data_IF_163954558945
#
_entry.id   IF_163954558945
#
_cell.length_a   1.000
_cell.length_b   1.000
_cell.length_c   1.000
_cell.angle_alpha   90.00
_cell.angle_beta   90.00
_cell.angle_gamma   90.00
#
_symmetry.space_group_name_H-M   'P 1'
#
loop_
_entity.id
_entity.type
_entity.pdbx_description
1 polymer ?
#
# COMPACT_ATOMS: atom_id res chain seq x y z
N UNK A 1 15.07 23.38 -5.51
CA UNK A 1 15.34 24.48 -4.28
C UNK A 1 14.26 24.79 -3.38
N UNK A 2 12.93 25.34 -3.81
CA UNK A 2 11.97 25.80 -2.79
C UNK A 2 11.23 24.55 -2.28
N UNK A 3 10.70 23.03 -3.07
CA UNK A 3 10.00 22.05 -2.68
C UNK A 3 10.73 21.07 -1.31
N UNK A 4 12.26 21.39 -1.25
CA UNK A 4 13.38 21.43 -0.48
C UNK A 4 13.48 21.68 0.96
N UNK A 5 13.22 23.34 0.41
CA UNK A 5 13.21 24.27 1.62
C UNK A 5 11.94 24.28 2.23
N UNK A 6 10.87 23.45 1.67
CA UNK A 6 9.20 23.93 2.49
C UNK A 6 9.96 22.41 3.17
N UNK A 7 10.09 21.04 2.91
CA UNK A 7 10.10 20.54 3.53
C UNK A 7 10.82 20.75 5.16
N UNK A 8 12.46 20.97 4.76
CA UNK A 8 13.59 21.54 5.76
C UNK A 8 12.70 22.67 6.63
N UNK A 9 11.78 23.55 6.46
CA UNK A 9 11.30 24.38 7.23
C UNK A 9 10.40 24.33 7.93
N UNK A 10 9.56 22.97 8.09
CA UNK A 10 8.67 22.03 8.84
C UNK A 10 9.30 21.32 9.64
N UNK A 11 10.51 21.26 10.09
CA UNK A 11 11.21 20.44 10.83
C UNK A 11 11.90 21.53 12.03
N UNK A 12 11.36 21.69 13.07
CA UNK A 12 11.42 22.97 13.94
C UNK A 12 12.57 21.83 14.82
N UNK A 13 13.84 22.77 15.05
CA UNK A 13 14.73 22.15 16.12
C UNK A 13 14.74 22.02 16.92
N UNK A 14 14.76 20.61 17.04
CA UNK A 14 14.80 20.04 18.83
C UNK A 14 15.34 20.94 19.80
N UNK A 15 14.57 21.62 20.92
CA UNK A 15 15.19 22.06 21.93
C UNK A 15 15.34 21.23 22.99
N UNK A 16 16.20 20.75 24.11
CA UNK A 16 16.50 19.84 24.71
C UNK A 16 15.71 20.00 25.73
N UNK A 17 14.98 18.79 26.14
CA UNK A 17 14.22 18.78 26.98
C UNK A 17 14.69 18.10 28.82
N UNK A 18 14.44 18.57 29.81
CA UNK A 18 15.37 18.02 30.59
C UNK A 18 15.12 16.95 31.21
N UNK A 19 15.79 16.35 32.12
CA UNK A 19 15.52 15.19 33.13
C UNK A 19 13.72 15.46 34.31
N UNK A 20 13.34 14.79 33.86
CA UNK A 20 12.04 14.35 35.21
C UNK A 20 12.55 13.16 35.75
N UNK A 21 12.83 12.41 36.47
CA UNK A 21 12.05 11.52 37.34
C UNK A 21 10.92 11.01 38.07
N UNK A 22 10.23 10.17 37.64
CA UNK A 22 9.71 8.91 38.51
C UNK A 22 8.76 8.03 38.25
N UNK A 23 8.74 6.45 39.00
CA UNK A 23 7.68 6.02 39.15
C UNK A 23 8.22 4.56 38.58
N UNK A 24 8.35 3.46 39.26
CA UNK A 24 8.34 2.21 39.31
C UNK A 24 7.20 1.23 39.14
N UNK A 25 6.28 0.47 38.49
CA UNK A 25 5.72 -0.17 38.76
C UNK A 25 5.52 -1.29 37.62
N UNK A 26 5.44 -2.65 37.54
CA UNK A 26 4.60 -3.73 37.07
C UNK A 26 5.96 -4.48 36.01
N UNK A 27 5.99 -5.49 36.42
CA UNK A 27 6.53 -6.67 35.25
C UNK A 27 5.03 -7.26 34.28
N UNK A 28 5.67 -7.21 32.63
CA UNK A 28 5.01 -7.88 32.10
C UNK A 28 5.65 -7.49 30.57
N UNK A 29 6.98 -9.01 30.01
CA UNK A 29 8.00 -8.70 29.53
C UNK A 29 7.17 -8.40 27.85
N UNK A 30 6.49 -7.66 27.79
CA UNK A 30 6.26 -6.77 26.47
C UNK A 30 7.67 -6.18 25.72
N UNK A 31 8.43 -6.36 25.07
CA UNK A 31 9.65 -5.54 24.09
C UNK A 31 8.73 -4.36 24.05
N UNK A 32 9.02 -2.74 24.82
CA UNK A 32 8.32 -2.00 24.44
C UNK A 32 9.42 -1.53 23.27
N UNK A 33 8.71 -0.84 22.16
CA UNK A 33 9.10 -0.43 21.75
C UNK A 33 10.35 0.46 21.38
N UNK A 34 11.45 1.05 20.56
CA UNK A 34 12.61 1.77 20.53
C UNK A 34 12.03 3.09 20.80
N UNK A 35 12.88 4.15 21.97
CA UNK A 35 12.31 5.21 22.04
C UNK A 35 12.25 6.17 20.44
N UNK A 36 12.91 5.98 19.67
CA UNK A 36 13.25 5.99 18.13
C UNK A 36 12.00 6.09 17.71
N UNK A 37 11.11 5.17 18.27
CA UNK A 37 9.71 4.93 17.01
C UNK A 37 8.35 5.81 17.73
N UNK A 38 8.94 6.83 19.55
CA UNK A 38 8.22 7.16 19.72
C UNK A 38 8.82 8.78 18.94
N UNK A 39 9.97 8.77 19.72
CA UNK A 39 10.53 10.52 18.58
C UNK A 39 9.61 10.65 17.27
N UNK A 40 10.24 9.95 15.96
CA UNK A 40 9.74 9.79 15.12
C UNK A 40 8.01 9.73 14.29
N UNK A 41 7.80 8.91 14.91
CA UNK A 41 5.61 8.98 14.80
C UNK A 41 5.17 10.31 15.39
N UNK A 42 5.53 11.08 16.20
CA UNK A 42 5.16 12.79 16.29
C UNK A 42 5.21 13.17 14.76
N UNK A 43 6.03 13.11 13.77
CA UNK A 43 6.55 13.97 13.27
C UNK A 43 5.13 13.40 11.58
N UNK A 44 4.24 14.35 11.07
CA UNK A 44 3.85 14.03 10.03
C UNK A 44 4.84 13.53 8.43
N UNK A 45 4.06 12.25 7.59
CA UNK A 45 4.76 12.24 6.54
C UNK A 45 4.70 13.18 5.58
N UNK A 46 5.86 13.32 4.97
CA UNK A 46 5.75 14.48 3.87
C UNK A 46 5.80 13.86 2.54
N UNK A 47 4.34 14.08 1.65
CA UNK A 47 3.58 13.29 0.50
C UNK A 47 4.57 14.06 -0.54
N UNK A 48 4.79 13.73 -1.39
CA UNK A 48 5.28 14.04 -2.89
C UNK A 48 4.04 13.57 -3.92
N UNK A 49 4.36 14.62 -4.84
CA UNK A 49 3.61 14.25 -6.38
C UNK A 49 4.30 13.82 -7.10
N UNK A 50 4.20 13.09 -7.91
CA UNK A 50 4.83 12.57 -8.79
C UNK A 50 5.65 13.65 -10.11
N UNK A 51 5.02 15.01 -10.53
CA UNK A 51 5.60 16.12 -10.86
C UNK A 51 6.96 16.58 -9.91
N UNK A 52 6.68 16.31 -8.64
CA UNK A 52 7.90 16.64 -7.68
C UNK A 52 9.18 15.68 -8.01
N UNK A 53 8.98 14.42 -7.70
CA UNK A 53 9.58 13.79 -8.14
C UNK A 53 9.99 13.27 -9.37
N UNK A 54 9.53 13.44 -10.84
CA UNK A 54 9.80 13.59 -11.77
C UNK A 54 10.82 14.65 -12.08
N UNK A 55 10.15 15.99 -11.61
CA UNK A 55 11.80 16.94 -11.58
C UNK A 55 12.74 17.44 -10.70
N UNK A 56 13.10 16.53 -9.71
CA UNK A 56 13.85 16.05 -9.19
C UNK A 56 15.13 14.92 -9.58
N UNK A 57 14.29 14.44 -10.33
CA UNK A 57 15.51 13.29 -10.83
C UNK A 57 15.81 13.88 -12.46
N UNK A 58 14.56 14.99 -13.13
CA UNK A 58 15.20 15.22 -14.92
C UNK A 58 16.45 16.36 -14.39
N UNK A 59 15.95 17.28 -13.95
CA UNK A 59 16.95 18.47 -14.00
C UNK A 59 17.71 18.71 -13.04
N UNK A 60 16.91 18.33 -11.25
CA UNK A 60 17.84 19.11 -10.28
C UNK A 60 18.64 17.37 -9.64
N UNK A 61 18.81 16.01 -9.98
CA UNK A 61 18.81 15.20 -9.05
C UNK A 61 20.40 15.29 -8.67
N UNK A 62 20.24 15.24 -7.13
CA UNK A 62 21.12 15.90 -6.64
C UNK A 62 21.19 14.98 -5.18
N UNK A 63 22.28 13.72 -5.21
CA UNK A 63 21.94 12.79 -4.35
C UNK A 63 22.74 13.53 -2.97
N UNK A 64 22.75 14.01 -2.45
CA UNK A 64 23.22 14.86 -1.45
C UNK A 64 21.94 15.24 -0.66
N UNK A 65 21.24 15.80 -2.07
CA UNK A 65 19.59 16.69 -1.81
C UNK A 65 18.22 15.44 -1.45
N UNK A 66 18.06 14.24 -2.15
CA UNK A 66 17.72 12.99 -1.60
C UNK A 66 18.20 12.28 -0.94
N UNK A 67 19.55 12.72 -0.25
CA UNK A 67 19.60 11.96 0.98
C UNK A 67 19.26 12.76 2.18
N UNK A 68 19.38 13.78 2.28
CA UNK A 68 19.13 14.80 3.30
C UNK A 68 17.40 14.58 3.37
N UNK A 69 16.95 14.50 2.46
CA UNK A 69 15.19 14.60 2.42
C UNK A 69 15.03 12.92 2.90
N UNK A 70 15.61 11.62 2.65
CA UNK A 70 15.65 10.44 3.23
C UNK A 70 16.02 10.01 4.09
N UNK A 71 16.63 10.40 5.03
CA UNK A 71 17.43 10.58 6.22
C UNK A 71 16.28 10.63 7.29
N UNK A 72 15.36 11.59 6.68
CA UNK A 72 14.51 11.74 7.86
C UNK A 72 13.20 11.39 7.62
N UNK A 73 12.63 11.31 6.19
CA UNK A 73 11.49 11.26 5.98
C UNK A 73 11.20 9.51 6.18
N UNK A 74 12.36 8.29 5.80
CA UNK A 74 12.01 7.28 5.81
C UNK A 74 11.80 6.85 7.39
N UNK A 75 12.89 7.39 8.38
CA UNK A 75 11.57 6.90 10.00
C UNK A 75 11.07 7.92 10.19
N UNK A 76 10.09 8.86 9.90
CA UNK A 76 8.59 8.84 9.99
C UNK A 76 8.37 8.15 9.84
N UNK A 77 8.30 7.92 7.93
CA UNK A 77 7.19 6.92 7.59
C UNK A 77 7.17 5.55 8.65
N UNK A 78 8.36 4.93 8.85
CA UNK A 78 8.33 3.44 9.51
C UNK A 78 8.02 3.81 10.62
N UNK A 79 8.44 4.67 11.78
CA UNK A 79 7.76 5.11 13.50
C UNK A 79 6.50 5.42 12.81
N UNK A 80 5.70 5.93 12.15
CA UNK A 80 4.30 5.98 12.22
C UNK A 80 3.28 4.65 12.06
N UNK A 81 3.78 3.81 11.64
CA UNK A 81 3.31 2.98 11.00
C UNK A 81 3.48 1.67 12.37
N UNK A 82 4.94 1.75 12.90
CA UNK A 82 5.23 0.66 13.69
C UNK A 82 4.68 1.55 15.07
N UNK A 83 4.01 2.38 15.00
CA UNK A 83 3.27 2.81 16.44
C UNK A 83 1.96 1.95 16.25
N UNK A 84 1.20 2.20 14.92
CA UNK A 84 0.13 1.63 14.38
C UNK A 84 -0.25 0.04 14.59
N UNK A 85 0.94 -0.66 14.09
CA UNK A 85 1.18 -2.26 14.47
C UNK A 85 1.20 -2.23 16.39
N UNK A 86 1.52 -1.78 17.10
CA UNK A 86 1.64 -1.80 18.31
C UNK A 86 -0.29 -1.32 18.76
N UNK A 87 -1.09 -0.88 18.33
CA UNK A 87 -2.57 -0.71 18.46
C UNK A 87 -3.14 -2.22 18.42
N UNK A 88 -2.74 -2.98 17.42
CA UNK A 88 -3.12 -4.29 17.30
C UNK A 88 -3.50 -4.77 18.35
N UNK A 89 -4.82 -5.72 18.27
CA UNK A 89 -5.22 -7.30 19.51
C UNK A 89 -3.43 -8.05 19.61
N UNK A 90 -3.81 -7.98 21.12
CA UNK A 90 -2.20 -8.90 21.93
C UNK A 90 -2.20 -9.91 20.98
N UNK A 91 -3.73 -10.74 20.68
CA UNK A 91 -3.80 -12.06 19.81
C UNK A 91 -3.33 -12.14 18.70
N UNK A 92 -3.16 -11.02 18.19
CA UNK A 92 -3.14 -10.78 16.49
C UNK A 92 -1.19 -10.42 16.69
N UNK A 93 -0.45 -9.79 17.45
CA UNK A 93 0.49 -9.18 17.93
C UNK A 93 1.76 -10.21 18.42
N UNK A 94 0.95 -11.68 19.42
CA UNK A 94 1.42 -12.59 19.57
C UNK A 94 1.52 -13.62 18.04
N UNK A 95 1.48 -13.55 17.22
CA UNK A 95 1.61 -14.52 16.09
C UNK A 95 3.04 -14.42 15.66
N UNK A 96 3.57 -15.58 15.61
CA UNK A 96 4.81 -15.16 15.10
C UNK A 96 5.26 -14.65 14.10
N UNK A 97 4.00 -15.02 12.70
CA UNK A 97 4.13 -13.97 11.14
C UNK A 97 4.39 -12.32 11.95
N UNK A 98 2.71 -11.90 12.49
CA UNK A 98 3.40 -10.62 12.80
C UNK A 98 4.53 -10.05 13.95
N UNK A 99 4.66 -10.82 14.62
CA UNK A 99 6.59 -10.53 15.29
C UNK A 99 7.63 -10.61 14.56
N UNK A 100 7.92 -11.56 13.52
CA UNK A 100 8.60 -11.31 12.35
C UNK A 100 8.80 -10.12 11.50
N UNK A 101 7.14 -9.72 11.03
CA UNK A 101 7.00 -8.22 10.12
C UNK A 101 7.79 -7.42 11.28
N UNK A 102 7.24 -7.31 12.36
CA UNK A 102 7.41 -6.03 13.35
C UNK A 102 9.34 -6.25 13.74
N UNK A 103 9.79 -7.20 13.69
CA UNK A 103 10.87 -7.06 14.03
C UNK A 103 12.10 -6.56 12.83
N UNK A 104 11.68 -7.10 11.68
CA UNK A 104 12.07 -6.44 10.27
C UNK A 104 11.89 -4.91 9.83
N UNK A 105 10.40 -4.00 10.36
CA UNK A 105 10.59 -2.94 10.65
C UNK A 105 10.83 -2.13 11.83
N UNK A 106 11.27 -2.80 13.06
CA UNK A 106 12.13 -2.35 13.97
C UNK A 106 13.89 -2.10 13.80
N UNK A 107 14.37 -3.46 12.79
CA UNK A 107 15.67 -2.95 12.50
C UNK A 107 15.98 -2.24 11.32
N UNK A 108 15.20 -2.68 10.41
CA UNK A 108 14.79 -1.15 9.53
C UNK A 108 15.05 0.43 9.93
N UNK A 109 14.17 0.59 11.16
CA UNK A 109 14.23 2.11 11.39
C UNK A 109 15.48 2.41 12.03
N UNK A 110 16.08 1.08 12.61
CA UNK A 110 16.97 1.44 13.65
C UNK A 110 18.48 1.71 12.64
N UNK A 111 18.64 1.04 11.91
CA UNK A 111 19.64 0.90 10.22
C UNK A 111 19.64 1.90 9.94
N UNK A 112 18.09 2.91 9.48
CA UNK A 112 17.88 4.23 8.78
C UNK A 112 18.25 5.22 9.61
N UNK A 113 18.00 5.07 11.16
CA UNK A 113 18.36 6.47 12.25
C UNK A 113 19.47 6.86 12.81
N UNK A 114 20.58 5.52 11.75
CA UNK A 114 22.34 5.81 12.19
C UNK A 114 22.54 6.93 10.92
N UNK A 115 21.80 6.97 10.19
CA UNK A 115 21.91 8.30 9.01
C UNK A 115 21.61 9.43 9.56
N UNK A 116 20.76 9.69 10.77
CA UNK A 116 19.96 11.01 10.81
C UNK A 116 20.79 12.42 11.04
N UNK A 117 22.08 11.75 12.01
CA UNK A 117 23.12 13.26 12.22
C UNK A 117 24.23 12.84 11.36
N UNK A 118 24.23 12.30 10.56
CA UNK A 118 25.45 11.81 9.52
C UNK A 118 25.44 13.01 8.29
N UNK A 119 26.89 13.81 7.85
CA UNK A 119 26.82 14.99 6.57
C UNK A 119 26.56 14.18 5.56
N UNK A 120 25.54 15.12 4.58
CA UNK A 120 25.60 14.51 3.42
C UNK A 120 26.82 15.23 2.22
N UNK A 121 27.70 15.58 2.70
CA UNK A 121 29.00 15.93 1.98
C UNK A 121 29.88 14.86 2.17
N UNK A 122 29.65 14.05 2.70
CA UNK A 122 30.71 12.63 3.10
C UNK A 122 30.57 11.94 1.94
N UNK A 123 31.03 11.33 1.07
CA UNK A 123 30.60 10.48 0.01
C UNK A 123 30.41 9.09 0.64
N UNK A 124 31.46 8.76 1.49
CA UNK A 124 31.13 7.16 2.28
C UNK A 124 29.66 6.99 2.80
N UNK A 125 29.61 7.85 3.57
CA UNK A 125 27.86 8.15 4.03
C UNK A 125 26.92 7.94 3.02
N UNK A 126 27.17 8.62 1.56
CA UNK A 126 25.81 8.73 0.99
C UNK A 126 25.77 6.91 -0.05
N UNK A 127 27.26 6.91 0.00
CA UNK A 127 27.13 5.07 -0.24
C UNK A 127 27.01 3.84 0.52
N UNK A 128 27.25 4.17 1.64
CA UNK A 128 26.75 3.30 2.72
C UNK A 128 24.99 3.30 2.97
N UNK A 129 24.84 4.41 2.94
CA UNK A 129 22.95 4.26 3.05
C UNK A 129 22.61 4.03 1.81
N UNK A 130 22.77 4.11 0.19
CA UNK A 130 22.44 3.22 -0.71
C UNK A 130 22.58 2.04 -0.65
N UNK A 131 23.38 1.15 0.27
CA UNK A 131 23.70 -0.21 0.10
C UNK A 131 22.86 -0.75 1.81
N UNK A 132 22.22 0.34 2.52
CA UNK A 132 21.56 0.27 3.67
C UNK A 132 19.98 0.33 2.60
N UNK A 133 19.83 1.06 1.92
CA UNK A 133 17.86 1.14 1.70
C UNK A 133 18.06 0.02 0.78
N UNK A 134 19.16 -0.89 -0.22
CA UNK A 134 19.00 -1.81 -0.69
C UNK A 134 19.06 -3.23 0.31
N UNK A 135 19.69 -3.06 1.49
CA UNK A 135 19.24 -4.08 2.46
C UNK A 135 18.02 -4.03 3.13
N UNK A 136 17.14 -2.74 3.10
CA UNK A 136 16.27 -2.40 4.03
C UNK A 136 15.40 -3.26 2.91
N UNK A 137 15.23 -2.66 1.53
CA UNK A 137 14.37 -3.36 0.15
C UNK A 137 13.98 -4.84 0.27
N UNK A 138 15.25 -5.50 0.31
CA UNK A 138 15.20 -6.78 0.37
C UNK A 138 14.41 -7.64 1.84
N UNK A 139 15.16 -7.08 2.98
CA UNK A 139 14.33 -7.35 4.09
C UNK A 139 12.67 -7.73 4.02
N UNK A 140 12.32 -6.45 3.23
CA UNK A 140 11.02 -6.09 2.90
C UNK A 140 10.00 -6.79 2.41
N UNK A 141 11.28 -7.67 1.38
CA UNK A 141 10.32 -8.62 0.18
C UNK A 141 9.16 -9.11 0.06
N UNK A 142 9.20 -10.02 1.42
CA UNK A 142 8.14 -10.74 2.13
C UNK A 142 7.15 -10.50 2.86
N UNK A 143 7.04 -9.41 3.23
CA UNK A 143 6.30 -8.34 4.27
C UNK A 143 4.73 -8.75 4.29
N UNK A 144 4.51 -8.53 2.83
CA UNK A 144 3.07 -8.89 2.59
C UNK A 144 2.56 -10.34 2.63
N UNK A 145 3.03 -11.28 2.17
CA UNK A 145 2.83 -12.73 2.57
C UNK A 145 3.46 -13.61 3.80
N UNK A 146 3.84 -12.58 5.11
CA UNK A 146 3.69 -13.07 6.05
C UNK A 146 3.40 -11.84 6.74
N UNK A 147 2.64 -10.75 6.52
CA UNK A 147 1.58 -10.35 7.41
C UNK A 147 0.38 -10.85 7.23
N UNK A 148 0.08 -11.31 5.78
CA UNK A 148 -1.31 -11.79 5.37
C UNK A 148 -1.39 -13.34 6.09
N UNK A 149 0.00 -14.17 6.54
CA UNK A 149 -0.28 -14.88 7.13
C UNK A 149 -0.44 -14.80 8.82
N UNK A 150 -0.10 -14.25 9.13
CA UNK A 150 -0.18 -13.56 10.45
C UNK A 150 -1.44 -13.41 10.86
N UNK A 151 -2.43 -12.78 10.17
CA UNK A 151 -3.34 -12.70 9.83
C UNK A 151 -4.54 -13.81 9.96
N UNK A 152 -3.94 -14.80 8.82
CA UNK A 152 -4.73 -16.23 8.76
C UNK A 152 -4.77 -17.01 9.89
N UNK A 153 -3.61 -16.82 10.66
CA UNK A 153 -2.88 -17.27 12.02
C UNK A 153 -4.06 -16.91 13.15
N UNK A 154 -4.45 -15.59 13.19
CA UNK A 154 -4.75 -15.09 13.91
C UNK A 154 -6.65 -15.80 13.53
N UNK A 155 -7.48 -15.99 12.51
CA UNK A 155 -8.47 -16.15 12.32
C UNK A 155 -8.54 -17.60 12.58
N UNK A 156 -7.59 -18.52 12.25
CA UNK A 156 -8.15 -19.62 12.46
C UNK A 156 -7.83 -20.24 13.80
N UNK A 157 -7.00 -18.86 14.82
CA UNK A 157 -7.16 -19.50 16.19
C UNK A 157 -7.97 -19.10 17.32
N UNK A 158 -8.79 -18.02 16.51
CA UNK A 158 -9.78 -17.28 17.30
C UNK A 158 -10.98 -16.53 16.22
N UNK A 159 -12.21 -16.97 16.70
CA UNK A 159 -13.44 -15.88 16.03
C UNK A 159 -13.27 -14.90 16.34
N UNK A 160 -13.02 -13.86 15.13
CA UNK A 160 -12.78 -12.48 14.79
C UNK A 160 -14.30 -12.13 14.62
N UNK A 161 -14.41 -11.05 15.68
CA UNK A 161 -15.39 -10.16 15.91
C UNK A 161 -15.47 -9.04 14.41
N UNK A 162 -17.26 -8.35 14.36
CA UNK A 162 -17.23 -7.35 13.11
C UNK A 162 -16.21 -5.92 13.66
N UNK A 163 -16.22 -5.72 14.56
CA UNK A 163 -14.94 -4.43 14.97
C UNK A 163 -13.36 -4.66 14.86
N UNK A 164 -13.18 -5.78 15.52
CA UNK A 164 -11.91 -6.49 15.52
C UNK A 164 -11.69 -6.68 13.93
N UNK A 165 -12.24 -6.71 12.79
CA UNK A 165 -12.11 -6.90 11.70
C UNK A 165 -11.65 -6.02 11.11
N UNK A 166 -12.94 -4.99 10.78
CA UNK A 166 -12.56 -3.48 10.95
C UNK A 166 -11.37 -2.83 11.30
N UNK A 167 -11.07 -3.13 12.54
CA UNK A 167 -9.83 -2.52 12.74
C UNK A 167 -8.34 -2.98 12.37
N UNK A 168 -8.99 -4.40 11.76
CA UNK A 168 -7.24 -5.05 10.44
C UNK A 168 -7.60 -4.97 9.66
N UNK A 169 -8.61 -4.64 9.25
CA UNK A 169 -9.03 -3.36 7.69
C UNK A 169 -8.77 -2.48 7.53
N UNK A 170 -8.73 -1.41 8.57
CA UNK A 170 -8.48 -0.36 8.67
C UNK A 170 -6.61 -0.05 8.96
N UNK A 171 -6.17 -1.21 9.79
CA UNK A 171 -4.87 -1.06 9.72
C UNK A 171 -3.98 -1.77 8.50
N UNK A 172 -4.15 -2.87 8.04
CA UNK A 172 -3.64 -3.54 6.28
C UNK A 172 -3.57 -2.56 5.29
N UNK A 173 -4.85 -1.50 5.11
CA UNK A 173 -4.79 -0.60 4.14
C UNK A 173 -3.75 0.54 4.22
N UNK A 174 -3.57 0.73 5.35
CA UNK A 174 -2.75 1.63 6.08
C UNK A 174 -1.10 1.22 6.14
N UNK A 175 -0.87 0.37 6.59
CA UNK A 175 0.00 -0.69 6.33
C UNK A 175 1.00 -0.59 4.86
N UNK A 176 -0.26 -1.15 3.81
CA UNK A 176 0.49 -1.48 2.68
C UNK A 176 0.49 -0.24 1.88
N UNK A 177 -0.56 0.56 2.13
CA UNK A 177 -0.41 2.03 1.85
C UNK A 177 1.61 2.66 2.49
N UNK A 178 1.62 2.53 3.50
CA UNK A 178 2.90 2.76 3.93
C UNK A 178 4.37 2.23 3.62
N UNK A 179 3.69 0.87 3.06
CA UNK A 179 4.89 0.23 2.29
C UNK A 179 5.20 0.46 0.78
N UNK A 180 4.50 0.67 0.08
CA UNK A 180 3.91 0.96 -1.13
C UNK A 180 4.99 2.49 -1.40
N UNK A 181 4.62 3.47 -0.34
CA UNK A 181 5.15 4.47 -0.08
C UNK A 181 6.99 4.57 0.20
N UNK A 182 7.28 3.61 1.02
CA UNK A 182 9.02 3.67 1.42
C UNK A 182 9.22 2.81 0.40
N UNK A 183 8.70 1.69 -0.30
CA UNK A 183 9.70 1.27 -1.53
C UNK A 183 9.33 2.28 -2.65
N UNK A 184 8.65 3.15 -3.19
CA UNK A 184 8.79 4.47 -3.94
C UNK A 184 10.06 5.35 -3.45
N UNK A 185 9.89 5.74 -2.57
CA UNK A 185 11.49 6.54 -2.24
C UNK A 185 12.39 5.66 -2.11
N UNK A 186 12.41 4.92 -1.89
CA UNK A 186 13.97 3.84 -2.10
C UNK A 186 13.97 3.30 -3.23
N UNK A 187 13.28 2.84 -3.84
CA UNK A 187 13.73 2.76 -5.50
C UNK A 187 13.93 3.83 -6.61
N UNK A 188 13.35 5.05 -6.03
CA UNK A 188 13.84 5.76 -6.62
C UNK A 188 15.33 6.57 -6.42
N UNK A 189 15.39 6.70 -4.92
CA UNK A 189 16.97 6.87 -4.71
C UNK A 189 17.77 5.69 -5.62
N UNK A 190 18.10 4.69 -5.39
CA UNK A 190 18.28 3.76 -5.89
C UNK A 190 18.80 3.56 -7.00
N UNK A 191 17.81 3.59 -7.97
CA UNK A 191 18.09 4.10 -9.11
C UNK A 191 18.15 5.10 -9.62
N UNK A 192 18.29 6.05 -9.21
CA UNK A 192 18.93 6.97 -10.01
C UNK A 192 20.42 7.74 -9.07
N UNK A 193 21.10 6.80 -8.14
CA UNK A 193 22.19 7.30 -7.70
C UNK A 193 22.90 5.75 -7.86
N UNK A 194 22.39 4.47 -7.67
CA UNK A 194 22.91 3.30 -7.74
C UNK A 194 24.10 2.71 -9.16
N UNK A 195 25.42 3.74 -8.76
CA UNK A 195 26.25 3.52 -10.39
C UNK A 195 26.54 1.54 -10.50
N UNK A 196 25.97 0.67 -9.27
CA UNK A 196 26.13 -0.63 -9.58
C UNK A 196 24.53 -1.23 -10.42
N UNK A 197 23.60 -0.27 -10.52
CA UNK A 197 22.28 -0.72 -11.04
C UNK A 197 22.65 -0.48 -12.62
N UNK A 198 22.44 -1.19 -13.24
CA UNK A 198 22.74 -1.32 -14.91
C UNK A 198 21.06 -1.74 -15.25
N UNK A 199 20.43 -1.63 -14.25
CA UNK A 199 18.63 -2.12 -14.49
C UNK A 199 17.33 -1.54 -14.84
N UNK A 200 17.87 -0.05 -15.26
CA UNK A 200 16.87 0.93 -15.18
C UNK A 200 16.80 1.02 -16.35
N UNK A 201 15.30 1.15 -17.37
CA UNK A 201 14.91 1.70 -18.39
C UNK A 201 15.45 3.13 -18.67
N UNK A 202 16.38 3.09 -19.67
CA UNK A 202 16.64 4.48 -20.25
C UNK A 202 16.09 5.51 -20.45
N UNK A 203 14.88 5.27 -20.66
CA UNK A 203 13.78 6.41 -20.96
C UNK A 203 13.24 7.04 -19.36
N UNK A 204 13.09 5.94 -18.10
CA UNK A 204 12.61 6.33 -16.82
C UNK A 204 13.96 7.51 -15.91
N UNK A 205 12.89 7.96 -15.27
CA UNK A 205 13.75 9.12 -13.98
C UNK A 205 13.13 7.99 -12.73
N UNK A 206 14.13 7.01 -12.49
CA UNK A 206 13.66 6.15 -11.52
C UNK A 206 12.92 5.05 -11.89
N UNK A 207 11.70 5.24 -11.35
CA UNK A 207 11.19 3.94 -11.37
C UNK A 207 9.59 4.80 -12.17
N UNK A 208 9.58 6.03 -12.79
CA UNK A 208 8.57 6.76 -13.33
C UNK A 208 9.15 7.29 -15.11
N UNK A 209 7.88 6.72 -15.46
CA UNK A 209 8.24 6.95 -17.21
C UNK A 209 7.26 8.42 -16.97
N UNK A 210 8.21 9.19 -17.89
CA UNK A 210 6.94 10.15 -18.60
C UNK A 210 6.34 10.63 -19.55
N UNK A 211 6.50 8.92 -20.12
CA UNK A 211 5.87 9.11 -21.70
C UNK A 211 5.18 7.53 -21.35
N UNK A 212 4.26 7.17 -20.19
CA UNK A 212 3.85 5.80 -20.18
C UNK A 212 2.62 5.70 -20.69
N UNK A 213 3.01 4.68 -21.91
CA UNK A 213 1.79 4.46 -22.79
C UNK A 213 1.12 3.32 -21.85
N UNK A 214 -0.08 3.74 -21.76
CA UNK A 214 -1.23 2.60 -21.07
C UNK A 214 -1.51 1.84 -22.32
N UNK A 215 -1.81 2.08 -23.83
CA UNK A 215 -2.08 1.24 -24.45
C UNK A 215 -1.27 -0.45 -25.05
N UNK A 216 0.20 0.03 -24.72
CA UNK A 216 1.21 -1.12 -24.71
C UNK A 216 0.85 -1.81 -23.50
N UNK A 217 0.15 -1.65 -22.51
CA UNK A 217 -0.52 -2.20 -21.75
C UNK A 217 -1.80 -2.57 -22.01
N UNK A 218 -2.67 -2.02 -22.46
CA UNK A 218 -4.50 -2.57 -23.04
C UNK A 218 -4.72 -1.71 -24.30
N UNK A 219 -5.03 -2.45 -25.50
CA UNK A 219 -5.00 -1.95 -26.58
C UNK A 219 -6.58 -0.72 -26.72
N UNK A 220 -5.87 0.46 -27.57
CA UNK A 220 -6.51 1.80 -27.51
C UNK A 220 -7.42 1.85 -28.63
N UNK A 221 -8.58 3.15 -28.64
CA UNK A 221 -9.57 3.09 -28.97
C UNK A 221 -10.24 3.95 -30.15
N UNK A 222 -9.25 4.84 -30.77
CA UNK A 222 -8.75 5.41 -32.17
C UNK A 222 -7.96 5.00 -32.81
N UNK A 223 -7.72 5.07 -34.47
CA UNK A 223 -6.88 4.68 -34.86
C UNK A 223 -5.52 5.58 -34.87
N UNK A 224 -4.69 5.69 -34.35
CA UNK A 224 -3.64 6.25 -34.95
C UNK A 224 -2.70 6.94 -33.68
N UNK A 225 -2.70 7.09 -32.32
CA UNK A 225 -2.63 7.93 -31.42
C UNK A 225 -2.62 7.27 -30.01
N UNK A 226 -1.31 6.59 -29.68
CA UNK A 226 -1.30 6.40 -27.98
C UNK A 226 -1.40 7.23 -26.77
N UNK A 227 -1.97 6.74 -26.33
CA UNK A 227 -2.26 7.25 -24.79
C UNK A 227 -1.88 7.74 -23.69
N UNK A 228 -0.66 8.86 -23.30
CA UNK A 228 0.51 8.31 -22.69
C UNK A 228 0.08 9.16 -21.34
N UNK A 229 0.76 9.00 -20.50
CA UNK A 229 0.46 9.52 -18.91
C UNK A 229 2.34 9.28 -18.08
N UNK A 230 2.11 10.41 -17.59
CA UNK A 230 2.87 10.33 -16.52
C UNK A 230 3.04 9.05 -15.21
N UNK A 231 3.85 8.13 -15.39
CA UNK A 231 3.10 7.14 -14.03
C UNK A 231 4.26 6.46 -13.72
N UNK A 232 3.91 5.48 -13.21
CA UNK A 232 5.02 4.37 -12.29
C UNK A 232 3.67 3.40 -13.15
N UNK A 233 4.83 2.39 -14.14
CA UNK A 233 4.85 1.02 -15.02
C UNK A 233 4.41 0.18 -14.14
N UNK A 234 5.13 0.01 -12.96
CA UNK A 234 5.23 -1.30 -12.40
C UNK A 234 3.85 -1.29 -11.26
N UNK A 235 3.37 -0.19 -10.96
CA UNK A 235 2.14 0.14 -10.16
C UNK A 235 1.09 -0.23 -11.26
N UNK A 236 0.76 0.74 -12.35
CA UNK A 236 0.02 0.00 -13.45
C UNK A 236 -0.29 -1.40 -14.21
N UNK A 237 1.04 -1.85 -13.77
CA UNK A 237 0.74 -3.59 -14.51
C UNK A 237 0.60 -4.44 -13.43
N UNK A 238 0.93 -3.84 -11.79
CA UNK A 238 -0.14 -4.92 -11.09
C UNK A 238 -1.08 -4.74 -10.82
N UNK A 239 -1.98 -3.40 -10.98
CA UNK A 239 -3.39 -3.25 -10.88
C UNK A 239 -4.14 -4.01 -12.16
N UNK A 240 -3.44 -3.84 -13.43
CA UNK A 240 -3.79 -4.71 -14.45
C UNK A 240 -4.09 -6.14 -14.50
N UNK A 241 -2.67 -6.47 -14.01
CA UNK A 241 -2.25 -7.71 -14.14
C UNK A 241 -3.28 -8.43 -12.94
N UNK A 242 -3.56 -7.90 -11.96
CA UNK A 242 -4.98 -8.71 -10.92
C UNK A 242 -6.28 -8.67 -11.88
N UNK A 243 -6.33 -7.57 -11.67
CA UNK A 243 -7.86 -7.63 -13.00
C UNK A 243 -7.77 -8.13 -13.74
N UNK A 244 -6.73 -8.96 -14.94
CA UNK A 244 -7.25 -10.05 -15.64
C UNK A 244 -7.22 -11.00 -15.12
N UNK A 245 -6.46 -11.48 -14.47
CA UNK A 245 -6.17 -12.70 -13.65
C UNK A 245 -7.78 -12.95 -13.37
N UNK A 246 -8.31 -11.97 -12.31
CA UNK A 246 -9.70 -12.40 -11.86
C UNK A 246 -10.87 -12.30 -12.94
N UNK A 247 -10.90 -11.98 -13.97
CA UNK A 247 -11.92 -11.60 -15.11
C UNK A 247 -11.80 -12.57 -15.78
N UNK A 248 -10.56 -13.09 -16.30
CA UNK A 248 -10.32 -14.33 -16.93
C UNK A 248 -10.45 -15.76 -16.12
N UNK A 249 -10.22 -15.78 -14.89
CA UNK A 249 -10.83 -17.00 -14.09
C UNK A 249 -12.23 -16.77 -13.90
N UNK A 250 -12.55 -15.23 -13.81
CA UNK A 250 -14.35 -15.55 -13.91
C UNK A 250 -15.29 -15.99 -14.74
N UNK A 251 -14.47 -15.63 -16.15
CA UNK A 251 -15.19 -15.96 -17.20
C UNK A 251 -14.61 -17.47 -18.36
N UNK A 252 -13.87 -18.04 -17.37
CA UNK A 252 -13.39 -19.24 -17.39
C UNK A 252 -14.45 -20.36 -16.88
N UNK A 253 -14.07 -19.72 -15.47
CA UNK A 253 -15.04 -20.86 -14.43
C UNK A 253 -16.60 -20.72 -14.92
N UNK A 254 -17.56 -19.54 -15.59
CA UNK A 254 -18.86 -19.05 -15.73
C UNK A 254 -18.70 -19.63 -16.84
N UNK A 255 -18.92 -19.71 -18.10
CA UNK A 255 -18.40 -20.25 -19.55
C UNK A 255 -17.74 -21.61 -19.81
N UNK A 256 -17.38 -22.25 -18.52
CA UNK A 256 -16.45 -23.59 -19.05
C UNK A 256 -17.13 -24.48 -19.83
N UNK A 257 -18.93 -25.10 -19.63
CA UNK A 257 -19.44 -25.38 -20.69
C UNK A 257 -19.66 -24.77 -22.34
N UNK A 258 -19.55 -23.83 -22.12
CA UNK A 258 -19.55 -22.97 -23.81
C UNK A 258 -18.49 -22.99 -24.57
N UNK A 259 -19.16 -23.01 -25.98
CA UNK A 259 -17.89 -23.72 -27.35
C UNK A 259 -16.81 -22.01 -27.46
N UNK A 260 -16.84 -21.32 -26.85
CA UNK A 260 -15.95 -20.44 -26.91
C UNK A 260 -16.42 -19.14 -25.48
N UNK A 261 -15.08 -18.66 -25.23
CA UNK A 261 -15.21 -17.79 -24.40
C UNK A 261 -15.00 -16.19 -24.65
N UNK A 262 -16.64 -15.88 -24.11
CA UNK A 262 -16.32 -14.17 -24.43
C UNK A 262 -15.18 -13.58 -24.05
N UNK A 263 -14.71 -12.35 -25.13
CA UNK A 263 -13.29 -11.71 -24.52
C UNK A 263 -13.52 -10.46 -23.17
N UNK A 264 -12.34 -10.42 -22.80
CA UNK A 264 -12.22 -9.76 -21.49
C UNK A 264 -12.38 -7.86 -22.44
N UNK A 265 -13.06 -7.31 -22.72
CA UNK A 265 -13.10 -5.93 -23.25
C UNK A 265 -12.63 -5.22 -22.13
N UNK A 266 -11.86 -4.01 -22.92
CA UNK A 266 -10.95 -3.11 -21.91
C UNK A 266 -11.52 -1.53 -22.88
N UNK A 267 -11.18 -0.91 -22.04
CA UNK A 267 -11.49 0.12 -22.30
C UNK A 267 -10.57 1.36 -21.96
N UNK A 268 -9.90 2.34 -22.58
CA UNK A 268 -9.28 3.36 -22.14
C UNK A 268 -9.58 4.67 -22.43
N UNK A 269 -9.62 5.94 -21.61
CA UNK A 269 -10.34 6.81 -21.67
C UNK A 269 -9.12 8.03 -21.16
N UNK A 270 -8.94 9.12 -21.45
CA UNK A 270 -8.17 10.29 -21.08
C UNK A 270 -8.93 10.97 -21.25
N UNK A 271 -9.77 11.43 -20.08
CA UNK A 271 -10.37 12.99 -19.65
C UNK A 271 -8.97 13.97 -19.31
N UNK A 272 -9.99 15.27 -19.40
CA UNK A 272 -9.10 16.69 -18.43
C UNK A 272 -8.25 16.28 -17.18
N UNK A 273 -9.22 15.92 -16.38
CA UNK A 273 -8.68 15.43 -14.98
C UNK A 273 -8.01 13.83 -14.76
N UNK A 274 -8.71 13.00 -15.16
CA UNK A 274 -8.73 11.70 -15.00
C UNK A 274 -8.07 10.80 -16.30
N UNK A 275 -7.20 9.71 -16.06
CA UNK A 275 -7.45 8.44 -17.15
C UNK A 275 -8.24 7.93 -16.19
N UNK A 276 -8.92 6.92 -17.28
CA UNK A 276 -10.07 5.76 -16.75
C UNK A 276 -9.64 4.54 -17.69
N UNK A 277 -9.22 3.56 -17.22
CA UNK A 277 -9.27 2.05 -17.40
C UNK A 277 -10.28 1.14 -16.81
N UNK A 278 -11.34 0.99 -18.01
CA UNK A 278 -12.42 0.02 -17.68
C UNK A 278 -11.65 -1.60 -18.55
N UNK A 279 -11.90 -2.48 -17.06
CA UNK A 279 -11.69 -4.21 -17.59
C UNK A 279 -13.18 -4.15 -17.44
N UNK A 280 -13.98 -4.74 -18.58
CA UNK A 280 -15.15 -5.73 -18.75
C UNK A 280 -15.11 -7.22 -18.93
N UNK A 281 -15.93 -7.88 -18.06
CA UNK A 281 -16.17 -9.27 -18.10
C UNK A 281 -17.33 -10.06 -18.37
N UNK A 282 -17.56 -10.96 -18.71
CA UNK A 282 -18.80 -11.62 -18.75
C UNK A 282 -18.69 -13.18 -17.64
N UNK A 283 -17.79 -13.07 -16.48
CA UNK A 283 -17.69 -13.53 -15.83
C UNK A 283 -18.88 -14.25 -15.13
N UNK A 284 -20.12 -13.96 -15.37
CA UNK A 284 -21.16 -14.24 -14.23
C UNK A 284 -21.60 -13.20 -13.00
N UNK A 285 -20.68 -12.19 -13.32
CA UNK A 285 -20.74 -11.73 -11.73
C UNK A 285 -20.76 -11.96 -10.33
N UNK A 286 -20.95 -11.10 -9.84
CA UNK A 286 -21.09 -10.80 -7.96
C UNK A 286 -22.62 -10.11 -7.11
N UNK A 287 -23.14 -10.27 -6.30
CA UNK A 287 -24.09 -9.95 -5.57
C UNK A 287 -23.92 -9.06 -5.42
N UNK A 288 -24.51 -7.88 -4.90
CA UNK A 288 -24.31 -6.15 -4.61
C UNK A 288 -23.58 -6.88 -3.07
N UNK A 289 -24.59 -7.52 -2.13
CA UNK A 289 -24.02 -7.77 -1.21
C UNK A 289 -22.69 -8.01 -0.45
N UNK A 290 -21.97 -8.94 -1.35
CA UNK A 290 -20.74 -9.34 -1.59
C UNK A 290 -19.53 -8.21 -2.26
N UNK A 291 -19.90 -7.09 -3.31
CA UNK A 291 -19.14 -6.00 -3.85
C UNK A 291 -17.81 -5.53 -2.38
N UNK A 292 -18.32 -4.95 -1.43
CA UNK A 292 -17.47 -4.57 -0.32
C UNK A 292 -16.80 -5.58 -0.11
N UNK A 293 -16.95 -6.85 0.20
CA UNK A 293 -16.20 -7.70 0.51
C UNK A 293 -15.69 -8.31 -0.22
N UNK A 294 -15.32 -8.12 -1.35
CA UNK A 294 -14.06 -8.51 -2.24
C UNK A 294 -13.04 -7.83 -1.91
N UNK A 295 -12.97 -6.42 -1.24
CA UNK A 295 -11.94 -5.95 -0.76
C UNK A 295 -11.36 -6.13 0.80
N UNK A 296 -11.74 -7.16 1.18
CA UNK A 296 -12.10 -7.41 2.71
C UNK A 296 -10.43 -8.53 2.82
N UNK A 297 -9.29 -8.02 3.30
CA UNK A 297 -8.00 -8.62 3.91
C UNK A 297 -8.34 -10.21 4.54
N UNK A 298 -9.54 -10.30 4.87
CA UNK A 298 -10.35 -11.19 5.18
C UNK A 298 -11.34 -12.61 4.74
N UNK A 299 -11.47 -12.14 3.98
CA UNK A 299 -12.13 -12.63 2.63
C UNK A 299 -11.49 -13.11 1.45
N UNK A 300 -11.34 -14.86 1.15
CA UNK A 300 -10.67 -15.32 0.21
C UNK A 300 -12.19 -16.23 -0.59
N UNK A 301 -12.19 -16.54 -2.15
CA UNK A 301 -12.91 -17.23 -2.15
C UNK A 301 -11.79 -18.32 -3.22
N UNK A 302 -10.40 -18.19 -3.05
CA UNK A 302 -9.44 -19.25 -3.58
C UNK A 302 -8.85 -20.48 -2.37
N UNK A 303 -9.03 -21.15 -2.84
CA UNK A 303 -8.44 -22.16 -2.06
C UNK A 303 -6.85 -21.55 -1.41
N UNK A 304 -6.79 -21.97 0.14
CA UNK A 304 -5.83 -21.41 0.67
C UNK A 304 -4.06 -22.18 0.11
N UNK A 305 -3.24 -21.11 -0.10
CA UNK A 305 -1.96 -21.57 -0.73
C UNK A 305 -1.09 -22.23 0.88
N UNK A 306 -0.51 -23.27 0.35
CA UNK A 306 0.66 -23.46 0.93
C UNK A 306 1.76 -23.14 0.97
N UNK A 307 2.46 -22.41 2.22
CA UNK A 307 3.49 -21.84 2.12
C UNK A 307 4.75 -23.04 1.96
N UNK A 308 4.96 -22.96 1.00
CA UNK A 308 6.76 -23.72 0.90
C UNK A 308 7.64 -23.50 1.56
N UNK A 309 9.01 -23.44 1.70
CA UNK A 309 10.54 -23.39 2.03
C UNK A 309 11.43 -22.75 0.34
N UNK A 310 10.17 -22.99 -0.35
CA UNK A 310 11.08 -22.84 -1.83
C UNK A 310 10.56 -21.00 -3.15
N UNK A 311 11.24 -20.32 -3.02
CA UNK A 311 11.28 -19.80 -4.24
C UNK A 311 10.13 -19.21 -4.91
N UNK A 312 8.97 -19.29 -4.59
CA UNK A 312 7.56 -18.18 -5.20
C UNK A 312 6.89 -18.27 -4.02
N UNK A 313 6.15 -17.28 -2.93
CA UNK A 313 5.42 -17.15 -2.23
C UNK A 313 3.76 -16.94 -3.40
N UNK A 314 2.84 -17.75 -3.49
CA UNK A 314 1.85 -17.38 -4.44
C UNK A 314 1.08 -16.19 -3.98
N UNK A 315 1.05 -15.16 -4.64
CA UNK A 315 0.23 -13.52 -3.95
C UNK A 315 -0.84 -14.26 -4.28
N UNK A 316 -1.32 -15.67 -5.44
CA UNK A 316 -2.59 -16.44 -5.67
C UNK A 316 -3.40 -16.93 -4.37
N UNK A 317 -4.48 -16.74 -4.15
CA UNK A 317 -5.17 -17.74 -3.01
C UNK A 317 -5.28 -17.19 -1.76
N UNK A 318 -4.54 -15.89 -1.50
CA UNK A 318 -4.61 -15.03 0.23
C UNK A 318 -6.05 -14.01 0.09
N UNK A 319 -6.42 -13.41 -1.04
CA UNK A 319 -7.38 -12.70 -1.23
C UNK A 319 -6.97 -11.04 -1.60
N UNK A 320 -5.81 -11.04 -1.36
CA UNK A 320 -4.96 -9.73 -0.71
C UNK A 320 -5.06 -8.61 -2.72
N UNK A 321 -4.87 -9.56 -3.66
CA UNK A 321 -4.99 -8.92 -5.01
C UNK A 321 -5.63 -7.89 -5.24
N UNK A 322 -6.98 -7.67 -4.77
CA UNK A 322 -7.64 -6.79 -5.33
C UNK A 322 -7.45 -5.32 -4.42
N UNK A 323 -7.85 -5.77 -2.83
CA UNK A 323 -7.76 -4.47 -1.86
C UNK A 323 -6.39 -3.93 -1.79
N UNK A 324 -5.13 -4.49 -2.39
CA UNK A 324 -3.71 -4.14 -2.85
C UNK A 324 -3.70 -3.24 -4.07
N UNK A 325 -4.26 -4.01 -5.44
CA UNK A 325 -4.61 -3.06 -6.25
C UNK A 325 -5.36 -1.91 -6.12
N UNK A 326 -6.39 -1.46 -5.34
CA UNK A 326 -6.98 -0.48 -5.02
C UNK A 326 -6.32 0.34 -4.38
N UNK A 327 -4.78 0.52 -3.26
CA UNK A 327 -3.94 0.65 -2.39
C UNK A 327 -3.42 1.61 -3.60
N UNK A 328 -2.68 0.81 -4.72
CA UNK A 328 -1.91 1.46 -5.85
C UNK A 328 -2.75 2.27 -6.75
N UNK A 329 -3.67 2.09 -6.63
CA UNK A 329 -4.47 3.46 -7.84
C UNK A 329 -4.66 4.64 -7.11
N UNK A 330 -5.25 4.27 -5.11
CA UNK A 330 -5.41 5.49 -4.29
C UNK A 330 -4.13 6.02 -3.89
N UNK A 331 -2.62 5.65 -4.19
CA UNK A 331 -1.71 6.28 -3.71
C UNK A 331 -1.04 7.22 -4.51
N UNK A 332 -1.65 7.75 -5.33
CA UNK A 332 -1.28 8.71 -6.58
C UNK A 332 -2.77 9.50 -6.48
N UNK A 333 -3.96 9.51 -5.78
CA UNK A 333 -5.24 10.24 -5.70
C UNK A 333 -6.22 9.39 -6.70
N UNK A 334 -5.58 8.40 -6.87
CA UNK A 334 -6.51 7.52 -8.31
C UNK A 334 -7.80 6.69 -7.12
N UNK A 335 -8.50 5.80 -7.56
CA UNK A 335 -9.00 5.00 -7.01
C UNK A 335 -9.38 3.72 -8.13
N UNK A 336 -9.95 2.28 -7.56
CA UNK A 336 -10.41 1.24 -8.03
C UNK A 336 -11.86 1.08 -7.59
N UNK A 337 -12.64 0.90 -8.03
CA UNK A 337 -13.78 0.47 -8.66
C UNK A 337 -14.70 -0.65 -9.03
N UNK A 338 -15.62 -1.67 -8.51
CA UNK A 338 -15.89 -2.86 -9.13
C UNK A 338 -18.06 -2.52 -9.32
N UNK A 339 -17.79 -2.93 -10.28
CA UNK A 339 -19.65 -2.69 -10.64
C UNK A 339 -19.79 -4.20 -11.43
N UNK A 340 -20.89 -4.45 -10.43
CA UNK A 340 -21.37 -6.12 -10.91
C UNK A 340 -22.62 -6.26 -11.35
N UNK A 341 -23.04 -7.24 -12.20
CA UNK A 341 -24.29 -7.65 -11.90
C UNK A 341 -24.59 -9.06 -12.45
N UNK A 342 -24.77 -9.47 -11.49
CA UNK A 342 -25.14 -10.93 -11.20
C UNK A 342 -25.92 -11.42 -12.34
N UNK A 343 -25.09 -12.89 -12.85
CA UNK A 343 -26.05 -13.76 -14.08
C UNK A 343 -25.23 -13.31 -15.21
N UNK A 344 -24.37 -12.24 -15.12
CA UNK A 344 -23.77 -11.22 -16.46
C UNK A 344 -22.30 -10.82 -16.60
N UNK A 345 -21.96 -10.46 -15.07
CA UNK A 345 -20.45 -9.74 -15.42
C UNK A 345 -19.58 -9.09 -14.85
N UNK A 346 -18.68 -8.46 -14.80
CA UNK A 346 -18.52 -7.50 -13.96
C UNK A 346 -17.33 -6.02 -14.45
N UNK A 347 -17.58 -5.15 -14.36
CA UNK A 347 -16.61 -3.72 -14.53
C UNK A 347 -15.97 -3.44 -13.61
N UNK A 348 -14.47 -3.56 -13.59
CA UNK A 348 -13.49 -2.96 -12.54
C UNK A 348 -12.74 -1.86 -13.31
N UNK A 349 -12.86 -0.76 -13.38
CA UNK A 349 -12.62 0.67 -12.89
C UNK A 349 -11.37 1.24 -12.35
N UNK A 350 -10.31 1.22 -13.03
CA UNK A 350 -9.23 2.28 -12.23
C UNK A 350 -9.29 3.32 -12.53
N UNK A 351 -9.23 4.71 -12.15
CA UNK A 351 -9.05 5.79 -12.54
C UNK A 351 -7.49 6.52 -11.90
N UNK A 352 -6.86 7.25 -12.38
CA UNK A 352 -5.69 7.37 -12.08
C UNK A 352 -5.79 8.91 -12.34
N UNK A 353 -5.06 9.88 -11.96
CA UNK A 353 -5.29 11.40 -12.17
C UNK A 353 -4.06 11.62 -13.56
N UNK A 354 -5.09 12.20 -14.54
CA UNK A 354 -4.12 12.58 -15.83
C UNK A 354 -2.88 13.45 -15.69
N UNK A 355 -3.13 15.06 -14.32
CA UNK A 355 -2.34 16.00 -14.18
C UNK A 355 -1.31 15.32 -13.17
N UNK A 356 0.46 14.84 -13.31
CA UNK A 356 1.38 14.55 -12.55
C UNK A 356 1.43 15.80 -11.53
N UNK A 357 1.16 16.84 -11.50
CA UNK A 357 0.49 17.69 -10.42
C UNK A 357 -0.49 17.42 -8.92
N UNK A 358 -1.45 16.80 -9.25
CA UNK A 358 -2.24 16.36 -8.86
C UNK A 358 -2.18 14.71 -8.28
N UNK A 359 -1.43 13.98 -9.13
CA UNK A 359 -0.90 12.58 -8.38
C UNK A 359 -0.15 12.75 -7.46
N UNK A 360 -0.76 13.57 -6.39
CA UNK A 360 0.29 13.49 -4.73
C UNK A 360 0.43 11.88 -4.18
N UNK A 361 1.40 11.72 -3.03
CA UNK A 361 1.28 10.90 -2.29
C UNK A 361 0.16 10.95 -1.23
N UNK A 362 -0.30 9.59 -1.14
CA UNK A 362 -1.66 9.44 -0.13
C UNK A 362 -1.27 8.95 0.68
N UNK A 363 -0.99 9.38 2.12
CA UNK A 363 -0.22 9.19 3.48
C UNK A 363 -0.69 8.36 4.68
N UNK A 364 -0.74 7.43 5.14
CA UNK A 364 -1.16 7.03 6.44
C UNK A 364 -0.34 8.21 7.72
N UNK A 365 -1.06 8.91 8.38
CA UNK A 365 -0.43 9.62 9.51
C UNK A 365 -0.67 8.79 10.82
N UNK A 366 0.14 8.54 11.63
CA UNK A 366 -0.23 8.17 13.12
C UNK A 366 -0.56 9.73 13.80
N UNK A 367 -2.08 9.55 14.47
CA UNK A 367 -1.90 10.91 15.30
C UNK A 367 -3.26 10.23 16.62
N UNK A 368 -4.10 11.05 17.17
CA UNK A 368 -5.05 10.88 17.99
C UNK A 368 -6.37 10.44 17.60
N UNK A 369 -6.29 10.62 16.14
CA UNK A 369 -8.06 10.24 14.95
C UNK A 369 -7.41 9.19 14.83
N UNK A 370 -6.24 8.55 14.17
CA UNK A 370 -5.71 7.12 13.93
C UNK A 370 -5.94 6.15 15.14
N UNK A 371 -5.43 6.70 16.52
CA UNK A 371 -5.77 5.76 17.62
C UNK A 371 -7.06 5.90 18.01
N UNK A 372 -7.54 6.47 17.41
CA UNK A 372 -9.07 6.30 17.96
C UNK A 372 -9.91 5.05 17.41
N UNK A 373 -9.30 4.93 16.25
CA UNK A 373 -9.86 4.40 15.23
C UNK A 373 -9.67 2.03 15.58
N UNK A 374 -8.40 2.55 16.40
CA UNK A 374 -7.85 0.88 17.56
C UNK A 374 -8.91 0.59 18.86
N UNK A 375 -9.91 2.06 19.25
CA UNK A 375 -10.14 2.43 20.19
C UNK A 375 -11.94 2.21 20.30
N UNK A 376 -12.34 1.92 19.24
CA UNK A 376 -13.83 1.88 18.72
C UNK A 376 -14.25 1.17 19.70
N UNK A 377 -15.35 0.85 19.77
CA UNK A 377 -16.24 -0.23 20.31
C UNK A 377 -17.22 -0.63 19.58
N UNK A 378 -18.29 -1.70 19.71
CA UNK A 378 -19.69 -1.97 18.84
C UNK A 378 -20.49 -0.90 19.16
N UNK A 379 -20.20 0.06 18.20
CA UNK A 379 -21.64 0.96 18.50
C UNK A 379 -22.77 0.20 17.66
N UNK A 380 -23.96 0.31 18.50
CA UNK A 380 -26.11 -0.03 17.78
C UNK A 380 -25.75 0.69 16.73
N UNK A 381 -26.47 -0.74 15.65
CA UNK A 381 -26.82 -0.18 14.70
C UNK A 381 -27.67 1.81 14.09
N UNK A 382 -27.35 2.12 12.86
CA UNK A 382 -27.72 3.83 13.07
C UNK A 382 -29.55 2.96 12.46
N UNK A 383 -29.27 1.79 12.00
CA UNK A 383 -30.39 1.68 10.60
C UNK A 383 -31.12 0.23 11.71
N UNK A 384 -32.24 -0.07 11.57
CA UNK A 384 -33.41 -1.16 11.96
C UNK A 384 -33.03 -2.37 11.29
N UNK A 385 -32.40 -3.15 12.32
CA UNK A 385 -32.17 -4.36 11.86
C UNK A 385 -33.40 -5.34 11.74
N UNK A 386 -33.82 -5.99 10.48
CA UNK A 386 -34.43 -6.79 10.87
C UNK A 386 -35.00 -7.84 11.13
N UNK A 387 -35.69 -8.77 12.09
CA UNK A 387 -35.58 -10.33 13.03
C UNK A 387 -35.44 -10.96 11.63
N UNK A 388 -34.29 -11.67 11.94
CA UNK A 388 -34.26 -13.03 11.78
C UNK A 388 -35.74 -14.14 11.03
N UNK A 389 -36.41 -14.12 11.89
CA UNK A 389 -37.97 -14.61 11.57
C UNK A 389 -38.56 -13.71 11.16
N UNK A 390 -39.16 -13.04 10.41
CA UNK A 390 -40.30 -12.06 10.30
C UNK A 390 -41.17 -12.53 10.62
N UNK A 391 -42.37 -12.40 11.49
CA UNK A 391 -43.45 -12.63 11.43
C UNK A 391 -44.33 -12.44 9.78
N UNK A 392 -44.77 -13.66 10.35
CA UNK A 392 -46.11 -13.54 8.94
C UNK A 392 -47.27 -13.08 9.19
N UNK A 393 -47.61 -11.80 8.39
CA UNK A 393 -49.00 -11.08 8.35
C UNK A 393 -49.67 -12.40 7.94
N UNK A 394 -50.37 -12.03 9.20
CA UNK A 394 -51.80 -12.51 8.78
C UNK A 394 -53.22 -11.64 8.29
N UNK A 395 -52.96 -12.15 6.99
CA UNK A 395 -53.72 -11.14 5.81
C UNK A 395 -54.20 -9.43 6.47
N UNK A 396 -53.33 -8.36 5.92
CA UNK A 396 -53.61 -6.97 5.28
C UNK A 396 -54.96 -6.63 4.61
#
# INVERSE_FOLDING_TARGET
MKAARIALRTAAPLAGAGSGSAGRGGSSSSSRLPREVEQFSRFSPSPLSIKQLLDFGSTNGCERTSFAFLRQELPVRFANILREIDLLPDRLLSTPSVQLVKSWYIQSLMELVEFHQKSPDDQKVLSDFIDTLIRVRNRHHDVVPTMAQGVIEYKDMFKVDPVTNQNIQYFLDRFYMSRISTRMLMNQHTLLFDDKSSSGHPRHIGSIDPCCDVVEVVNGKFPGEPINIVYVPSHLFHMLFELFKNSMRATVEFQENSPSLSPVEVTVVLGQEDLAIKISDRGGGVPVRKIEQLFSYMYSTAPRPRMDDGRNTPLAGFGYGLPISRLYAKYFQGDLNLYSICGYGTDAIIYLKALSTESVEKLPVFNKSASKHYQATSEADDWCVPSRGPKQSAAL
#
